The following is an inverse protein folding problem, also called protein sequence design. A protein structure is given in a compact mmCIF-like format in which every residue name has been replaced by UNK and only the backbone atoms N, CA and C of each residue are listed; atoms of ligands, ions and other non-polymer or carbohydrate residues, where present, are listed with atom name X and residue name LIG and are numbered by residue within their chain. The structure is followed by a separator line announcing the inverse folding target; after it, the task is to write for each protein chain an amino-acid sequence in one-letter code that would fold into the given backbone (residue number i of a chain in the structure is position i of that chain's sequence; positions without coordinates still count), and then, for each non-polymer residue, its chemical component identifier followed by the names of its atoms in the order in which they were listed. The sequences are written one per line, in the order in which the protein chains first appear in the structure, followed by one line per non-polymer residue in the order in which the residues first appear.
data_IF_079818362853
#
_entry.id   IF_079818362853
#
_cell.length_a   1.000
_cell.length_b   1.000
_cell.length_c   1.000
_cell.angle_alpha   90.00
_cell.angle_beta   90.00
_cell.angle_gamma   90.00
#
_symmetry.space_group_name_H-M   'P 1'
#
loop_
_entity.id
_entity.type
_entity.pdbx_description
1 polymer ?
#
# COMPACT_ATOMS: atom_id res chain seq x y z
N UNK A 1 7.20 5.08 -25.60
CA UNK A 1 7.53 4.17 -24.27
C UNK A 1 7.42 4.82 -22.93
N UNK A 2 8.34 5.99 -22.34
CA UNK A 2 8.34 6.56 -21.07
C UNK A 2 7.18 7.08 -21.07
N UNK A 3 6.30 8.19 -22.14
CA UNK A 3 5.27 8.29 -22.28
C UNK A 3 3.74 7.70 -21.92
N UNK A 4 3.65 6.75 -22.77
CA UNK A 4 2.76 5.61 -22.56
C UNK A 4 2.86 4.74 -21.36
N UNK A 5 3.70 4.77 -20.46
CA UNK A 5 3.67 4.02 -19.45
C UNK A 5 3.44 5.20 -18.42
N UNK A 6 3.70 6.23 -18.45
CA UNK A 6 3.39 7.25 -17.38
C UNK A 6 1.85 7.70 -17.71
N UNK A 7 1.46 7.48 -18.95
CA UNK A 7 -0.19 7.37 -19.50
C UNK A 7 -0.86 6.23 -18.88
N UNK A 8 -0.21 5.02 -18.97
CA UNK A 8 -1.34 4.04 -18.48
C UNK A 8 -0.72 4.04 -16.77
N UNK A 9 -0.11 4.44 -16.21
CA UNK A 9 0.44 4.70 -14.80
C UNK A 9 -1.18 5.89 -14.49
N UNK A 10 -0.90 6.85 -14.89
CA UNK A 10 -1.57 8.33 -14.47
C UNK A 10 -3.34 7.94 -14.19
N UNK A 11 -3.46 7.16 -15.37
CA UNK A 11 -5.00 6.49 -15.99
C UNK A 11 -5.37 5.76 -14.50
N UNK A 12 -4.59 5.33 -13.62
CA UNK A 12 -4.60 4.71 -12.28
C UNK A 12 -4.84 5.08 -11.16
N UNK A 13 -3.91 6.54 -11.35
CA UNK A 13 -4.48 7.43 -10.26
C UNK A 13 -5.43 8.37 -10.07
N UNK A 14 -6.06 8.52 -10.76
CA UNK A 14 -7.28 9.40 -11.17
C UNK A 14 -8.37 8.61 -10.44
N UNK A 15 -8.97 8.83 -9.25
CA UNK A 15 -10.22 8.35 -9.07
C UNK A 15 -11.25 9.23 -10.39
N UNK A 16 -12.21 8.69 -11.07
CA UNK A 16 -12.72 9.14 -11.94
C UNK A 16 -13.72 9.67 -10.75
N UNK A 17 -13.46 10.72 -10.65
CA UNK A 17 -14.63 11.75 -9.93
C UNK A 17 -15.76 12.01 -11.62
N UNK A 18 -16.93 11.49 -11.05
CA UNK A 18 -17.67 12.07 -12.28
C UNK A 18 -17.59 13.34 -12.93
N UNK A 19 -17.93 12.98 -14.23
CA UNK A 19 -17.16 14.02 -15.00
C UNK A 19 -18.62 15.12 -14.44
N UNK A 20 -18.45 16.26 -13.72
CA UNK A 20 -19.84 17.09 -13.81
C UNK A 20 -18.83 18.32 -14.64
N UNK A 21 -19.14 18.21 -16.01
CA UNK A 21 -19.17 19.17 -17.03
C UNK A 21 -20.51 20.65 -16.62
N UNK A 22 -20.27 21.14 -15.72
CA UNK A 22 -21.41 22.05 -15.46
C UNK A 22 -20.90 23.53 -15.99
N UNK A 23 -20.70 23.54 -17.15
CA UNK A 23 -21.26 25.40 -17.36
C UNK A 23 -22.44 25.86 -16.97
N UNK A 24 -21.44 26.89 -16.00
CA UNK A 24 -22.40 27.86 -15.39
C UNK A 24 -23.07 28.91 -16.00
N UNK A 25 -24.06 28.04 -16.54
CA UNK A 25 -25.17 29.74 -17.14
C UNK A 25 -26.49 29.52 -16.16
N UNK A 26 -26.64 30.60 -15.09
CA UNK A 26 -28.34 30.89 -15.06
C UNK A 26 -28.85 29.79 -14.32
N UNK A 27 -29.40 30.22 -12.89
CA UNK A 27 -30.35 29.79 -12.03
C UNK A 27 -31.53 29.49 -12.17
N UNK A 28 -32.25 28.55 -11.37
CA UNK A 28 -33.41 28.57 -10.86
C UNK A 28 -33.61 27.14 -10.03
N UNK A 29 -34.17 27.59 -8.67
CA UNK A 29 -34.66 26.23 -8.01
C UNK A 29 -35.61 25.77 -8.50
N UNK A 30 -35.56 24.34 -8.76
CA UNK A 30 -36.42 23.17 -8.00
C UNK A 30 -36.29 22.07 -7.28
N UNK A 31 -36.58 21.28 -6.32
CA UNK A 31 -36.08 20.17 -5.80
C UNK A 31 -36.31 19.16 -6.71
N UNK A 32 -35.61 17.82 -6.82
CA UNK A 32 -35.98 17.00 -7.42
C UNK A 32 -35.00 16.18 -6.82
N UNK A 33 -35.38 14.93 -5.24
CA UNK A 33 -34.74 13.98 -4.69
C UNK A 33 -34.42 12.73 -5.81
N UNK A 34 -32.61 13.06 -5.74
CA UNK A 34 -32.40 11.11 -6.29
C UNK A 34 -31.55 11.28 -5.34
N UNK A 35 -31.45 10.66 -4.12
CA UNK A 35 -30.38 9.86 -3.09
C UNK A 35 -30.39 8.73 -2.99
N UNK A 36 -29.86 7.80 -3.82
CA UNK A 36 -29.35 6.70 -3.87
C UNK A 36 -28.20 6.36 -3.15
N UNK A 37 -28.22 6.56 -1.95
CA UNK A 37 -26.85 5.96 -1.06
C UNK A 37 -27.12 6.17 0.68
N UNK A 38 -27.30 5.17 0.92
CA UNK A 38 -27.41 4.82 2.49
C UNK A 38 -27.56 5.80 3.46
N UNK A 39 -28.94 6.02 3.49
CA UNK A 39 -29.59 7.03 4.56
C UNK A 39 -28.91 7.05 5.79
N UNK A 40 -28.25 5.88 6.63
CA UNK A 40 -28.48 5.71 8.25
C UNK A 40 -27.76 6.69 8.46
N UNK A 41 -26.57 7.61 8.41
CA UNK A 41 -26.39 8.58 8.89
C UNK A 41 -26.45 9.99 9.11
N UNK A 42 -27.30 10.13 7.31
CA UNK A 42 -28.03 11.70 7.65
C UNK A 42 -29.49 11.60 8.39
N UNK A 43 -29.96 10.09 8.58
CA UNK A 43 -30.88 9.98 9.11
C UNK A 43 -30.58 10.48 10.80
N UNK A 44 -29.81 9.96 11.25
CA UNK A 44 -29.16 10.20 12.62
C UNK A 44 -28.43 11.74 12.79
N UNK A 45 -28.39 12.58 11.74
CA UNK A 45 -27.94 13.75 12.17
C UNK A 45 -28.96 14.30 12.19
N UNK A 46 -30.13 14.22 11.21
CA UNK A 46 -31.58 14.87 11.40
C UNK A 46 -32.22 14.39 12.92
N UNK A 47 -32.24 13.78 13.01
CA UNK A 47 -32.99 12.94 14.19
C UNK A 47 -32.55 13.75 15.19
N UNK A 48 -31.00 13.95 15.56
CA UNK A 48 -29.50 14.78 16.43
C UNK A 48 -30.73 16.47 16.30
N UNK A 49 -30.70 16.75 15.45
CA UNK A 49 -31.30 17.88 14.75
C UNK A 49 -32.86 18.25 15.14
N UNK A 50 -33.41 17.31 15.28
CA UNK A 50 -35.10 17.54 15.63
C UNK A 50 -35.18 17.42 17.65
N UNK A 51 -34.78 16.60 17.64
CA UNK A 51 -34.52 16.01 19.40
C UNK A 51 -33.90 17.47 20.26
N UNK A 52 -32.94 18.07 19.47
CA UNK A 52 -32.38 19.64 20.32
C UNK A 52 -33.63 20.58 19.78
N UNK A 53 -34.22 20.69 18.47
CA UNK A 53 -35.05 21.72 18.47
C UNK A 53 -36.31 21.53 19.41
N UNK A 54 -36.50 20.07 19.46
CA UNK A 54 -37.77 19.69 20.84
C UNK A 54 -37.39 19.90 22.32
N UNK A 55 -36.10 19.97 22.76
CA UNK A 55 -35.96 20.45 24.18
C UNK A 55 -35.68 22.39 24.16
N UNK A 56 -36.91 22.48 24.80
CA UNK A 56 -37.22 24.05 25.21
C UNK A 56 -36.37 24.60 25.98
N UNK A 57 -35.13 24.45 26.22
CA UNK A 57 -33.87 25.23 27.14
C UNK A 57 -32.48 25.37 25.65
N UNK A 58 -33.01 26.34 25.11
CA UNK A 58 -31.72 26.32 24.12
C UNK A 58 -30.77 27.57 24.59
N UNK A 59 -29.90 26.52 25.11
CA UNK A 59 -28.19 27.82 26.04
C UNK A 59 -27.50 27.70 24.59
N UNK A 60 -26.85 28.70 24.20
CA UNK A 60 -25.62 28.84 22.63
C UNK A 60 -24.82 28.22 23.00
N UNK A 61 -24.40 27.42 24.47
CA UNK A 61 -23.46 26.93 24.06
C UNK A 61 -23.76 25.44 24.05
N UNK A 62 -24.82 25.65 24.17
CA UNK A 62 -25.21 23.81 23.88
C UNK A 62 -25.70 23.58 21.98
N UNK A 63 -26.31 24.56 21.74
CA UNK A 63 -26.69 24.52 19.50
C UNK A 63 -24.94 24.30 18.94
N UNK A 64 -23.67 25.46 20.02
CA UNK A 64 -22.73 24.89 18.95
C UNK A 64 -21.85 23.78 19.43
N UNK A 65 -22.17 23.05 20.41
CA UNK A 65 -21.53 21.82 20.59
C UNK A 65 -22.31 20.93 19.45
N UNK A 66 -24.11 20.81 19.27
CA UNK A 66 -24.47 19.73 18.72
C UNK A 66 -23.97 19.87 16.94
N UNK A 67 -23.83 21.35 16.54
CA UNK A 67 -23.42 22.12 15.32
C UNK A 67 -22.21 21.52 15.46
N UNK A 68 -21.13 21.14 15.93
CA UNK A 68 -19.97 20.82 16.41
C UNK A 68 -19.61 19.30 15.89
N UNK A 69 -20.82 18.36 16.40
CA UNK A 69 -20.79 17.07 16.52
C UNK A 69 -21.23 16.72 15.33
N UNK A 70 -22.48 17.51 14.78
CA UNK A 70 -22.85 17.15 13.26
C UNK A 70 -21.69 17.64 12.22
N UNK A 71 -21.44 18.72 12.13
CA UNK A 71 -20.20 18.76 11.40
C UNK A 71 -18.97 17.81 11.58
N UNK A 72 -18.71 16.67 12.10
CA UNK A 72 -17.96 16.01 12.58
C UNK A 72 -18.32 14.52 12.53
N UNK A 73 -19.36 14.36 12.31
CA UNK A 73 -20.07 12.81 11.40
C UNK A 73 -19.92 13.62 9.95
N UNK A 74 -20.52 14.39 9.63
CA UNK A 74 -20.38 14.80 8.09
C UNK A 74 -19.29 14.79 7.48
N UNK A 75 -18.14 15.09 7.78
CA UNK A 75 -16.44 15.40 7.47
C UNK A 75 -16.10 14.10 7.73
N UNK A 76 -16.73 12.98 8.72
CA UNK A 76 -15.69 11.66 8.86
C UNK A 76 -16.07 10.77 7.38
N UNK A 77 -16.78 11.00 6.62
CA UNK A 77 -17.56 10.71 4.93
C UNK A 77 -16.49 10.93 3.98
N UNK A 78 -16.51 12.32 4.41
CA UNK A 78 -15.35 12.71 3.38
C UNK A 78 -13.78 12.54 3.24
N UNK A 79 -13.61 12.16 4.66
CA UNK A 79 -11.99 10.95 4.46
C UNK A 79 -12.68 9.43 4.11
N UNK A 80 -12.35 9.04 2.95
CA UNK A 80 -12.34 7.51 2.52
C UNK A 80 -11.61 7.02 4.01
N UNK A 81 -12.49 6.17 4.33
CA UNK A 81 -12.05 5.37 5.50
C UNK A 81 -10.70 4.64 4.82
N UNK A 82 -9.21 4.89 5.13
CA UNK A 82 -7.97 4.64 5.43
C UNK A 82 -8.03 3.08 5.99
N UNK A 83 -8.73 2.11 5.62
CA UNK A 83 -8.84 1.14 6.18
C UNK A 83 -9.68 -0.15 5.42
N UNK A 84 -10.06 0.38 4.45
CA UNK A 84 -10.06 -0.89 2.67
C UNK A 84 -9.65 -1.34 2.41
N UNK A 85 -8.87 -2.68 2.65
CA UNK A 85 -7.87 -3.73 1.96
C UNK A 85 -8.81 -3.88 0.75
N UNK A 86 -10.24 -3.72 0.03
CA UNK A 86 -10.40 -4.03 -1.00
C UNK A 86 -10.72 -2.31 -1.75
N UNK A 87 -10.39 -1.19 -1.37
CA UNK A 87 -10.27 -0.19 -2.18
C UNK A 87 -9.17 -0.32 -3.64
N UNK A 88 -8.79 -1.70 -4.01
CA UNK A 88 -7.99 -1.98 -4.74
C UNK A 88 -8.87 -3.33 -5.40
N UNK A 89 -10.14 -2.93 -5.38
CA UNK A 89 -10.66 -3.97 -6.43
C UNK A 89 -10.85 -2.70 -7.63
N UNK A 90 -9.65 -3.61 -8.20
CA UNK A 90 -9.43 -2.84 -9.85
C UNK A 90 -10.32 -2.35 -10.54
N UNK A 91 -10.48 -1.31 -10.78
CA UNK A 91 -11.80 -1.01 -11.98
C UNK A 91 -11.39 -2.29 -12.92
N UNK A 92 -12.68 -2.20 -13.04
CA UNK A 92 -12.54 -3.96 -14.00
C UNK A 92 -12.09 -3.21 -15.12
N UNK A 93 -12.08 -1.98 -15.83
CA UNK A 93 -11.85 -1.20 -17.09
C UNK A 93 -10.46 -0.50 -16.87
N UNK A 94 -9.20 -0.87 -15.66
CA UNK A 94 -8.13 -0.10 -16.01
C UNK A 94 -7.18 -1.00 -17.06
N UNK A 95 -6.41 0.22 -17.48
CA UNK A 95 -5.65 0.07 -18.40
C UNK A 95 -4.89 -1.47 -18.95
N UNK A 96 -4.42 -1.71 -17.67
CA UNK A 96 -3.40 -2.87 -17.26
C UNK A 96 -3.82 -4.21 -17.41
N UNK A 97 -5.66 -4.25 -17.15
CA UNK A 97 -6.31 -5.22 -16.85
C UNK A 97 -6.33 -5.69 -18.55
N UNK A 98 -6.65 -4.68 -19.58
CA UNK A 98 -7.21 -4.92 -21.01
C UNK A 98 -5.79 -5.44 -21.77
N UNK A 99 -4.67 -5.20 -21.42
CA UNK A 99 -3.05 -5.71 -21.91
C UNK A 99 -3.74 -7.02 -22.61
N UNK A 100 -3.55 -7.40 -23.91
CA UNK A 100 -3.56 -8.57 -24.26
C UNK A 100 -1.77 -8.92 -24.41
N UNK A 101 -2.01 -10.57 -23.77
CA UNK A 101 -0.40 -11.03 -23.61
C UNK A 101 0.13 -10.36 -21.94
N UNK A 102 -0.26 -10.25 -21.07
CA UNK A 102 0.52 -9.40 -20.29
C UNK A 102 2.12 -9.70 -19.62
N UNK A 103 2.28 -11.31 -19.52
CA UNK A 103 3.43 -11.56 -19.57
C UNK A 103 4.57 -11.32 -20.18
N UNK A 104 4.22 -11.56 -21.70
CA UNK A 104 5.12 -11.51 -22.62
C UNK A 104 5.93 -9.72 -22.86
N UNK A 105 4.49 -9.03 -23.05
CA UNK A 105 4.26 -7.59 -22.60
C UNK A 105 5.44 -6.88 -21.53
N UNK A 106 5.38 -7.54 -20.59
CA UNK A 106 6.53 -7.66 -19.09
C UNK A 106 7.91 -7.84 -19.20
N UNK A 107 8.36 -9.07 -19.64
CA UNK A 107 9.25 -9.51 -20.25
C UNK A 107 10.09 -8.94 -21.48
N UNK A 108 9.56 -8.31 -22.48
CA UNK A 108 9.95 -7.62 -23.11
C UNK A 108 10.56 -6.11 -22.80
N UNK A 109 9.53 -5.38 -22.30
CA UNK A 109 9.78 -4.22 -21.03
C UNK A 109 11.39 -4.58 -20.18
N UNK A 110 11.10 -5.71 -19.64
CA UNK A 110 12.08 -5.82 -18.76
C UNK A 110 13.35 -5.88 -19.46
N UNK A 111 13.38 -6.85 -20.25
CA UNK A 111 14.36 -7.02 -21.85
C UNK A 111 14.67 -5.21 -21.95
N UNK A 112 14.00 -4.40 -22.06
CA UNK A 112 14.46 -3.60 -22.90
C UNK A 112 15.05 -2.47 -21.19
N UNK A 113 14.12 -2.62 -20.40
CA UNK A 113 14.93 -1.87 -19.15
C UNK A 113 16.92 -2.61 -18.74
N UNK A 114 17.09 -3.74 -19.28
CA UNK A 114 18.18 -3.88 -19.08
C UNK A 114 19.20 -3.49 -20.11
N UNK A 115 18.83 -3.59 -21.21
CA UNK A 115 19.84 -3.27 -22.28
C UNK A 115 19.93 -2.08 -23.05
N UNK A 116 18.98 -1.05 -22.37
CA UNK A 116 19.29 0.14 -22.45
C UNK A 116 19.82 1.11 -21.46
N UNK A 117 20.78 0.16 -20.28
CA UNK A 117 20.62 0.89 -18.58
C UNK A 117 22.00 1.82 -18.90
N UNK A 118 22.64 1.87 -19.54
CA UNK A 118 23.45 3.35 -19.77
C UNK A 118 23.09 4.53 -20.88
N UNK A 119 21.82 4.49 -21.13
CA UNK A 119 21.20 5.50 -21.86
C UNK A 119 19.88 6.58 -21.61
N UNK A 120 19.48 6.03 -20.47
CA UNK A 120 18.31 6.06 -19.55
C UNK A 120 18.29 6.82 -18.08
N UNK A 121 17.73 8.09 -18.05
CA UNK A 121 17.75 8.80 -17.03
C UNK A 121 16.85 7.78 -15.63
N UNK A 122 17.54 8.06 -14.53
CA UNK A 122 16.56 7.38 -13.17
C UNK A 122 15.59 7.76 -12.92
N UNK A 123 14.81 8.39 -13.37
CA UNK A 123 13.34 8.52 -13.70
C UNK A 123 12.30 7.75 -14.09
N UNK A 124 13.29 7.59 -15.79
CA UNK A 124 12.21 6.70 -16.59
C UNK A 124 12.72 5.07 -16.06
N UNK A 125 13.90 5.02 -15.84
CA UNK A 125 14.10 3.30 -14.88
C UNK A 125 13.31 3.23 -14.09
N UNK A 126 12.99 4.07 -12.90
CA UNK A 126 12.02 4.14 -12.24
C UNK A 126 10.26 4.28 -12.15
N UNK A 127 9.85 4.61 -13.60
CA UNK A 127 8.77 4.95 -14.08
C UNK A 127 8.54 3.41 -15.05
N UNK A 128 9.53 3.12 -15.73
CA UNK A 128 9.36 1.12 -15.97
C UNK A 128 9.42 0.42 -15.16
N UNK A 129 9.95 0.58 -13.96
CA UNK A 129 9.97 -0.30 -13.03
C UNK A 129 8.81 -0.30 -12.52
N UNK A 130 8.39 0.88 -12.02
CA UNK A 130 6.90 0.89 -11.48
C UNK A 130 5.77 0.19 -12.32
N UNK A 131 5.56 0.17 -13.89
CA UNK A 131 4.99 0.04 -15.15
C UNK A 131 5.11 -1.53 -14.78
N UNK A 132 5.90 -2.15 -14.66
CA UNK A 132 6.83 -3.36 -14.40
C UNK A 132 5.80 -4.30 -13.00
N UNK A 133 6.02 -3.49 -11.83
CA UNK A 133 5.97 -4.30 -10.52
C UNK A 133 4.36 -4.01 -10.57
N UNK A 134 3.91 -3.49 -11.21
CA UNK A 134 2.19 -3.12 -11.53
C UNK A 134 2.08 -4.65 -12.09
N UNK A 135 2.04 -4.59 -13.56
CA UNK A 135 2.04 -5.54 -14.14
C UNK A 135 2.03 -6.63 -13.62
N UNK A 136 3.00 -7.21 -12.69
CA UNK A 136 3.45 -7.98 -11.97
C UNK A 136 1.91 -8.68 -10.59
N UNK A 137 1.49 -7.48 -10.44
CA UNK A 137 0.53 -7.56 -8.96
C UNK A 137 -0.21 -7.97 -9.22
N UNK A 138 -0.97 -7.41 -10.60
CA UNK A 138 -2.26 -7.49 -11.35
C UNK A 138 -2.62 -8.46 -11.99
N UNK A 139 -1.50 -9.22 -12.62
CA UNK A 139 -1.74 -10.28 -13.61
C UNK A 139 -1.11 -11.78 -13.24
N UNK A 140 -0.19 -11.73 -11.62
CA UNK A 140 -0.05 -12.65 -10.50
C UNK A 140 1.13 -13.07 -11.53
N UNK A 141 2.15 -12.43 -12.25
CA UNK A 141 3.48 -12.31 -13.58
C UNK A 141 4.52 -13.09 -12.34
N UNK A 142 5.14 -14.43 -12.89
CA UNK A 142 6.54 -14.66 -12.86
C UNK A 142 8.18 -14.11 -13.57
N UNK A 143 8.34 -13.19 -12.80
CA UNK A 143 9.36 -12.31 -13.60
C UNK A 143 10.46 -12.88 -12.55
N UNK A 144 11.64 -13.95 -12.21
CA UNK A 144 12.32 -13.65 -11.08
C UNK A 144 13.30 -13.00 -11.66
N UNK A 145 13.82 -12.90 -12.39
CA UNK A 145 15.17 -11.76 -12.85
C UNK A 145 14.44 -10.50 -12.25
N UNK A 146 13.71 -10.03 -12.04
CA UNK A 146 13.09 -8.48 -11.34
C UNK A 146 14.23 -8.60 -10.20
N UNK A 147 13.78 -9.50 -9.31
CA UNK A 147 14.30 -9.52 -7.76
C UNK A 147 16.09 -9.14 -7.60
N UNK A 148 16.69 -9.75 -8.64
CA UNK A 148 18.27 -9.43 -8.23
C UNK A 148 18.57 -8.41 -8.94
N UNK A 149 17.88 -7.80 -9.86
CA UNK A 149 17.78 -6.37 -10.33
C UNK A 149 17.54 -5.44 -9.16
N UNK A 150 16.58 -5.38 -8.52
CA UNK A 150 16.23 -4.63 -7.40
C UNK A 150 17.04 -4.42 -6.18
N UNK A 151 17.62 -5.65 -5.72
CA UNK A 151 18.37 -6.13 -5.11
C UNK A 151 19.51 -4.74 -4.85
N UNK A 152 20.19 -4.91 -6.16
CA UNK A 152 21.45 -3.89 -6.59
C UNK A 152 20.84 -2.40 -6.30
N UNK A 153 19.86 -1.67 -6.28
CA UNK A 153 19.45 -0.70 -5.66
C UNK A 153 19.00 -0.76 -4.39
N UNK A 154 18.95 -1.31 -3.78
CA UNK A 154 18.53 -1.64 -2.19
C UNK A 154 19.87 -0.96 -1.49
N UNK A 155 20.61 0.03 -1.46
CA UNK A 155 22.23 0.47 -1.09
C UNK A 155 21.14 1.89 -0.15
N UNK A 156 21.72 2.26 0.45
CA UNK A 156 20.99 2.95 2.07
C UNK A 156 21.53 4.66 1.27
N UNK A 157 22.49 4.62 0.46
CA UNK A 157 22.91 5.90 -0.17
C UNK A 157 21.83 6.18 -1.61
N UNK A 158 21.41 4.85 -1.82
CA UNK A 158 20.17 5.32 -3.12
C UNK A 158 19.51 6.10 -2.97
N UNK A 159 19.18 6.98 -4.26
CA UNK A 159 18.19 7.84 -4.31
C UNK A 159 17.03 7.12 -4.54
N UNK A 160 15.82 7.78 -4.05
CA UNK A 160 14.30 7.20 -4.06
C UNK A 160 14.27 5.77 -3.47
N UNK A 161 14.93 5.09 -2.69
CA UNK A 161 15.10 3.89 -1.93
C UNK A 161 13.55 3.80 -1.42
N UNK A 162 13.16 4.17 -1.17
CA UNK A 162 11.75 3.99 -0.33
C UNK A 162 10.62 3.71 -1.22
N UNK A 163 10.72 4.47 -2.40
CA UNK A 163 9.96 3.69 -3.28
C UNK A 163 10.12 2.74 -4.14
N UNK A 164 11.43 2.27 -4.41
CA UNK A 164 12.30 1.38 -4.46
C UNK A 164 11.53 0.08 -4.01
N UNK A 165 11.38 0.01 -2.75
CA UNK A 165 11.12 -0.95 -1.07
C UNK A 165 9.62 -1.00 -1.34
N UNK A 166 8.69 0.30 -2.46
CA UNK A 166 7.45 0.05 -2.49
C UNK A 166 6.91 -0.78 -3.43
N UNK A 167 7.97 -0.44 -4.76
CA UNK A 167 7.68 -1.84 -6.02
C UNK A 167 8.08 -2.80 -5.35
N UNK A 168 9.02 -3.10 -4.99
CA UNK A 168 9.48 -4.45 -4.38
C UNK A 168 8.51 -5.42 -3.81
N UNK A 169 8.11 -5.23 -2.51
CA UNK A 169 7.04 -5.06 -2.15
C UNK A 169 5.42 -5.64 -2.78
N UNK A 170 5.50 -4.61 -4.25
CA UNK A 170 4.04 -4.23 -4.47
C UNK A 170 4.49 -5.72 -5.98
N UNK A 171 5.61 -5.99 -5.78
CA UNK A 171 5.80 -7.59 -7.11
C UNK A 171 5.80 -8.51 -6.36
N UNK A 172 6.00 -8.43 -5.13
CA UNK A 172 5.96 -10.03 -4.43
C UNK A 172 3.99 -10.08 -4.90
N UNK A 173 3.69 -11.42 -4.94
CA UNK A 173 2.95 -12.04 -4.43
C UNK A 173 3.03 -13.50 -4.49
N UNK A 174 1.34 -14.27 -3.98
CA UNK A 174 1.51 -15.71 -3.70
C UNK A 174 1.92 -16.53 -4.19
N UNK A 175 2.31 -16.42 -5.26
CA UNK A 175 2.94 -17.25 -6.29
C UNK A 175 4.33 -16.78 -6.47
N UNK A 176 4.95 -16.10 -5.92
CA UNK A 176 5.92 -15.86 -6.10
C UNK A 176 7.28 -16.99 -4.70
N UNK A 177 8.25 -17.56 -5.08
CA UNK A 177 9.05 -18.37 -4.94
C UNK A 177 9.63 -18.07 -3.21
N UNK A 178 9.66 -18.67 -2.22
CA UNK A 178 10.10 -18.13 -1.38
C UNK A 178 11.91 -17.80 -1.32
N UNK A 179 12.11 -18.23 -1.66
CA UNK A 179 13.77 -18.59 -2.44
C UNK A 179 14.10 -17.04 -3.41
N UNK A 180 13.47 -16.73 -3.98
CA UNK A 180 13.50 -15.41 -4.78
C UNK A 180 13.85 -14.06 -3.88
N UNK A 181 12.44 -14.01 -2.62
CA UNK A 181 12.33 -12.78 -2.42
C UNK A 181 13.40 -13.07 -1.01
N UNK A 182 13.50 -13.89 0.06
CA UNK A 182 14.38 -13.86 1.23
C UNK A 182 15.96 -13.28 1.11
N UNK A 183 16.53 -13.38 0.03
CA UNK A 183 18.02 -12.78 0.06
C UNK A 183 17.66 -10.97 -0.17
N UNK A 184 16.34 -10.90 -0.18
CA UNK A 184 16.03 -9.35 -0.59
C UNK A 184 15.40 -8.99 1.04
N UNK A 185 14.87 -9.84 1.79
CA UNK A 185 14.30 -9.43 3.24
C UNK A 185 15.72 -9.08 4.10
N UNK A 186 16.47 -10.32 3.63
CA UNK A 186 18.16 -10.46 4.59
C UNK A 186 18.55 -9.20 3.53
N UNK A 187 18.54 -8.83 2.73
CA UNK A 187 19.05 -6.89 2.33
C UNK A 187 18.53 -6.23 3.16
N UNK A 188 17.38 -6.12 3.37
CA UNK A 188 16.28 -4.97 3.90
C UNK A 188 17.17 -4.72 5.06
N UNK A 189 17.12 -6.19 6.12
CA UNK A 189 17.39 -5.81 7.05
C UNK A 189 18.67 -5.86 7.85
N UNK A 190 19.52 -6.17 7.13
CA UNK A 190 21.14 -5.35 7.18
C UNK A 190 21.69 -4.54 6.56
N UNK A 191 20.53 -3.65 6.01
CA UNK A 191 20.90 -2.32 5.55
C UNK A 191 19.91 -1.46 6.17
N UNK A 192 18.54 -1.53 6.14
CA UNK A 192 17.95 -0.48 6.72
C UNK A 192 17.75 -0.41 8.12
N UNK A 193 17.91 -1.70 8.57
CA UNK A 193 17.09 -2.19 10.53
C UNK A 193 18.79 -2.23 11.35
N UNK A 194 19.02 -0.83 11.29
CA UNK A 194 20.55 -1.48 12.13
C UNK A 194 21.03 0.22 12.96
N UNK A 195 21.34 -0.57 13.86
CA UNK A 195 21.82 0.59 15.11
C UNK A 195 22.10 1.80 14.45
N UNK A 196 23.13 2.22 13.26
CA UNK A 196 23.10 2.91 13.01
C UNK A 196 22.52 3.93 12.12
N UNK A 197 21.39 3.40 11.53
CA UNK A 197 20.19 4.15 10.43
C UNK A 197 19.35 5.01 11.57
N UNK A 198 18.98 5.68 10.97
CA UNK A 198 17.79 6.52 11.40
C UNK A 198 16.86 6.12 11.80
N UNK A 199 15.85 6.86 12.72
CA UNK A 199 15.03 6.31 13.32
C UNK A 199 13.76 5.66 11.84
N UNK A 200 13.97 6.79 11.12
CA UNK A 200 13.24 7.06 10.33
C UNK A 200 13.53 5.93 9.09
N UNK A 201 14.65 6.17 8.91
CA UNK A 201 14.88 5.13 7.79
C UNK A 201 14.75 3.25 8.71
N UNK A 202 14.98 3.35 9.43
CA UNK A 202 14.67 1.45 10.52
C UNK A 202 12.80 1.46 10.75
N UNK A 203 12.22 2.71 10.39
CA UNK A 203 10.92 2.56 10.07
C UNK A 203 10.25 2.17 8.88
N UNK A 204 11.00 2.75 7.98
CA UNK A 204 10.78 2.22 6.49
C UNK A 204 11.13 0.79 6.32
N UNK A 205 12.50 0.47 6.71
CA UNK A 205 13.08 -1.19 6.60
C UNK A 205 12.07 -2.18 7.07
N UNK A 206 11.72 -1.83 8.37
CA UNK A 206 10.78 -2.82 8.96
C UNK A 206 9.29 -2.74 8.52
N UNK A 207 8.72 -1.53 7.85
CA UNK A 207 7.46 -1.60 6.95
C UNK A 207 7.08 -2.04 5.86
N UNK A 208 8.75 -2.44 4.97
CA UNK A 208 8.99 -2.68 3.69
C UNK A 208 8.81 -4.31 3.85
N UNK A 209 10.02 -4.86 4.95
CA UNK A 209 9.72 -6.36 5.16
C UNK A 209 8.02 -6.84 5.84
N UNK A 210 7.68 -5.70 6.44
CA UNK A 210 6.00 -6.37 6.88
C UNK A 210 5.06 -6.70 5.61
N UNK A 211 5.25 -5.58 4.87
CA UNK A 211 4.61 -5.61 3.51
C UNK A 211 4.74 -6.69 2.51
N UNK A 212 6.03 -7.09 2.40
CA UNK A 212 6.59 -8.16 1.51
C UNK A 212 5.89 -9.51 2.37
N UNK A 213 6.18 -9.48 3.84
CA UNK A 213 5.22 -10.91 4.33
C UNK A 213 4.40 -11.11 4.78
N UNK A 214 3.19 -9.89 3.96
CA UNK A 214 2.02 -9.92 4.36
C UNK A 214 1.78 -10.47 2.79
N UNK A 215 2.09 -10.82 1.80
CA UNK A 215 2.34 -11.30 0.48
C UNK A 215 3.10 -12.84 0.24
N UNK A 216 4.08 -12.73 0.66
CA UNK A 216 5.32 -13.91 0.86
C UNK A 216 5.45 -14.00 2.73
N UNK A 217 4.48 -14.70 3.12
CA UNK A 217 4.97 -15.26 4.84
C UNK A 217 6.19 -15.66 4.57
N UNK A 218 6.52 -17.07 4.30
CA UNK A 218 7.81 -17.64 3.86
C UNK A 218 8.99 -17.37 3.70
N UNK A 219 8.70 -15.70 2.70
CA UNK A 219 10.41 -15.40 2.92
C UNK A 219 10.67 -14.91 4.10
N UNK A 220 10.85 -14.79 5.03
CA UNK A 220 11.13 -14.40 6.75
C UNK A 220 11.64 -15.63 6.82
N UNK A 221 11.48 -16.92 6.86
CA UNK A 221 11.99 -18.28 7.59
C UNK A 221 13.29 -18.64 6.26
N UNK A 222 14.78 -19.13 7.43
CA UNK A 222 15.55 -19.35 6.66
C UNK A 222 15.56 -20.75 6.71
N UNK A 223 14.60 -21.42 5.32
CA UNK A 223 15.19 -23.18 4.90
C UNK A 223 16.43 -23.04 5.27
N UNK A 224 17.55 -22.75 5.17
CA UNK A 224 19.40 -22.86 5.18
C UNK A 224 19.39 -23.26 6.05
N UNK A 225 18.78 -23.33 7.34
CA UNK A 225 18.94 -23.74 8.64
C UNK A 225 18.73 -25.41 8.55
N UNK A 226 19.51 -26.07 8.59
CA UNK A 226 19.26 -27.57 8.32
C UNK A 226 18.50 -27.81 9.95
N UNK A 227 17.50 -29.30 9.49
CA UNK A 227 16.53 -29.49 10.62
C UNK A 227 17.47 -29.93 12.47
N UNK A 228 18.60 -29.84 12.18
CA UNK A 228 19.14 -30.12 13.51
C UNK A 228 19.20 -29.07 14.62
N UNK A 229 18.86 -27.53 13.89
CA UNK A 229 18.81 -26.75 14.85
C UNK A 229 17.75 -25.79 14.86
N UNK A 230 16.87 -26.38 15.97
CA UNK A 230 15.57 -25.88 16.16
C UNK A 230 15.56 -24.22 16.67
N UNK A 231 16.60 -23.54 16.72
CA UNK A 231 16.71 -22.08 17.10
C UNK A 231 16.98 -21.64 16.05
N UNK A 232 17.30 -22.07 14.72
CA UNK A 232 17.77 -20.49 13.55
C UNK A 232 16.51 -20.42 12.92
N UNK A 233 15.51 -21.10 12.94
CA UNK A 233 14.16 -20.79 11.96
C UNK A 233 13.67 -18.90 12.30
N UNK A 234 13.72 -18.84 13.02
CA UNK A 234 13.52 -17.41 13.52
C UNK A 234 14.21 -16.53 14.03
N UNK A 235 15.81 -16.14 13.85
CA UNK A 235 16.58 -15.53 14.10
C UNK A 235 16.49 -13.97 13.87
N UNK A 236 16.22 -13.52 12.45
CA UNK A 236 15.40 -12.27 11.98
C UNK A 236 14.62 -12.16 13.01
N UNK A 237 13.06 -12.54 12.70
CA UNK A 237 12.12 -12.36 13.47
C UNK A 237 12.03 -11.64 14.67
N UNK A 238 12.89 -12.66 15.43
CA UNK A 238 13.56 -12.30 17.13
C UNK A 238 14.25 -10.76 16.82
N UNK A 239 15.06 -10.86 15.78
CA UNK A 239 15.98 -9.16 15.61
C UNK A 239 15.11 -8.08 15.63
N UNK A 240 13.59 -8.08 14.80
CA UNK A 240 13.21 -7.15 14.36
C UNK A 240 11.77 -7.00 15.54
N UNK A 241 11.43 -8.05 16.34
CA UNK A 241 10.69 -7.79 16.91
C UNK A 241 11.39 -7.11 18.28
N UNK A 242 12.69 -7.70 18.45
CA UNK A 242 13.27 -6.47 19.87
C UNK A 242 12.55 -4.88 19.72
N UNK A 243 13.01 -3.98 17.75
CA UNK A 243 12.56 -3.41 18.25
C UNK A 243 10.72 -2.58 18.73
N UNK A 244 10.34 -3.55 19.35
CA UNK A 244 8.77 -3.23 20.03
C UNK A 244 8.67 -2.31 21.20
N UNK A 245 10.16 -1.99 21.81
CA UNK A 245 10.12 -1.37 23.02
C UNK A 245 11.18 -0.05 22.70
N UNK A 246 11.42 0.07 21.39
CA UNK A 246 11.89 1.16 21.00
C UNK A 246 11.82 2.51 21.40
N UNK A 247 11.90 3.56 21.53
CA UNK A 247 12.39 4.52 21.95
C UNK A 247 10.98 5.84 20.90
N UNK A 248 11.46 5.61 19.32
CA UNK A 248 10.55 5.87 18.66
C UNK A 248 9.18 5.31 18.90
N UNK A 249 8.27 5.69 18.36
CA UNK A 249 7.01 5.24 18.13
C UNK A 249 6.53 4.66 17.22
N UNK A 250 7.36 5.40 15.86
CA UNK A 250 7.68 4.64 14.46
C UNK A 250 7.80 3.53 14.41
N UNK A 251 8.60 3.48 14.75
CA UNK A 251 10.07 1.81 14.96
C UNK A 251 8.54 1.18 15.97
N UNK A 252 8.61 1.41 16.80
CA UNK A 252 7.79 0.84 17.85
C UNK A 252 6.46 -0.12 17.22
N UNK A 253 5.97 0.99 16.47
CA UNK A 253 4.62 0.46 16.13
C UNK A 253 4.86 -0.88 14.73
N UNK A 254 5.97 -0.18 14.10
CA UNK A 254 6.45 -1.16 13.17
C UNK A 254 6.41 -2.91 13.21
N UNK A 255 7.83 -2.56 14.22
CA UNK A 255 7.84 -3.92 14.93
C UNK A 255 6.71 -4.59 15.58
N UNK A 256 6.12 -4.24 15.73
CA UNK A 256 4.83 -4.90 16.57
C UNK A 256 4.01 -5.54 15.31
N UNK A 257 3.55 -4.65 14.09
CA UNK A 257 3.32 -5.31 13.28
C UNK A 257 3.34 -6.17 12.44
N UNK A 258 4.93 -6.22 12.39
CA UNK A 258 5.92 -7.15 11.59
C UNK A 258 5.59 -8.76 12.55
N UNK A 259 5.16 -8.88 14.14
CA UNK A 259 5.31 -9.61 14.50
C UNK A 259 3.63 -9.99 14.30
N UNK A 260 2.74 -9.40 14.17
CA UNK A 260 1.40 -9.98 14.47
C UNK A 260 1.01 -10.09 13.32
N UNK A 261 2.03 -9.81 11.44
CA UNK A 261 1.71 -10.31 10.63
C UNK A 261 2.25 -12.00 10.64
N UNK A 262 3.70 -12.03 11.13
CA UNK A 262 4.17 -12.95 11.16
C UNK A 262 3.60 -14.41 12.04
N UNK A 263 2.93 -13.96 12.84
CA UNK A 263 2.13 -15.23 14.20
C UNK A 263 0.82 -15.34 13.16
N UNK A 264 0.13 -14.54 12.63
CA UNK A 264 -0.97 -14.68 11.45
C UNK A 264 -0.66 -15.74 10.46
N UNK A 265 0.61 -15.65 9.74
CA UNK A 265 0.54 -16.95 9.35
C UNK A 265 1.16 -18.10 9.28
N UNK A 266 2.15 -18.29 10.31
CA UNK A 266 2.95 -19.29 10.92
C UNK A 266 2.15 -20.61 11.83
N UNK A 267 0.63 -19.85 11.87
CA UNK A 267 -0.55 -20.87 11.93
C UNK A 267 -0.05 -22.12 11.17
N UNK A 268 -0.50 -23.61 10.74
CA UNK A 268 -0.80 -24.28 9.80
C UNK A 268 -2.39 -24.24 9.85
N UNK A 269 -2.74 -24.02 8.72
CA UNK A 269 -3.96 -24.18 8.36
C UNK A 269 -4.09 -25.52 8.06
N UNK A 270 -4.60 -26.01 9.29
CA UNK A 270 -4.77 -27.31 9.29
C UNK A 270 -6.53 -27.52 8.75
N UNK A 271 -6.36 -28.15 8.12
CA UNK A 271 -7.23 -28.32 7.08
C UNK A 271 -7.62 -30.09 6.73
#
# INVERSE_FOLDING_TARGET
MIIAARFVLDSEQKPRGDGDENEDEGGSDDESDNDTGDGSSSKRAKEMWKTYNLTGKKNARKSARVQKAMKKMMTKKRKPSSGSANAMKANPFSAIMLINNPQEYTERLFSDLQTRKKNISFDAKLTMINLITRMISVHELLVLNLYPLLQRYLQPHQERVTVILAYLAQACHSLVPPDAVQPMVKTIADTFVTDRCSEETIAVGLNSIREICARVPLAIEDESVAESDVEGRAALLRDLVAYKSHRDKGVSMAARYANETALFYSIPVIA
#
